data_IF_734033147245
#
_entry.id   IF_734033147245
#
_cell.length_a   1.000
_cell.length_b   1.000
_cell.length_c   1.000
_cell.angle_alpha   90.00
_cell.angle_beta   90.00
_cell.angle_gamma   90.00
#
_symmetry.space_group_name_H-M   'P 1'
#
loop_
_entity.id
_entity.type
_entity.pdbx_description
1 polymer ?
#
# COMPACT_ATOMS: atom_id res chain seq x y z
N UNK A 1 -5.17 10.90 -22.70
CA UNK A 1 -4.94 11.04 -21.25
C UNK A 1 -4.24 10.10 -21.39
N UNK A 2 -2.49 10.79 -20.81
CA UNK A 2 -1.67 9.06 -21.25
C UNK A 2 -1.26 8.33 -20.33
N UNK A 3 -1.64 8.19 -18.88
CA UNK A 3 -1.22 7.78 -17.65
C UNK A 3 -2.01 7.47 -16.69
N UNK A 4 -3.02 6.95 -17.39
CA UNK A 4 -3.97 5.60 -16.49
C UNK A 4 -3.82 4.66 -16.61
N UNK A 5 -3.08 3.35 -16.02
CA UNK A 5 -2.63 2.50 -15.82
C UNK A 5 -3.88 1.42 -15.85
N UNK A 6 -4.22 0.77 -16.38
CA UNK A 6 -4.93 0.01 -16.96
C UNK A 6 -5.98 -0.97 -15.63
N UNK A 7 -6.72 -1.43 -15.30
CA UNK A 7 -6.96 -2.01 -13.64
C UNK A 7 -6.69 -3.27 -14.11
N UNK A 8 -5.52 -3.78 -14.72
CA UNK A 8 -5.52 -5.57 -15.23
C UNK A 8 -4.31 -5.96 -14.41
N UNK A 9 -3.30 -5.11 -13.59
CA UNK A 9 -2.66 -6.11 -13.03
C UNK A 9 -2.88 -6.07 -11.45
N UNK A 10 -2.91 -6.93 -11.46
CA UNK A 10 -3.53 -7.45 -10.20
C UNK A 10 -2.10 -7.24 -8.92
N UNK A 11 -2.56 -6.09 -8.07
CA UNK A 11 -1.54 -5.56 -7.10
C UNK A 11 -1.52 -6.93 -6.28
N UNK A 12 -0.03 -7.47 -6.35
CA UNK A 12 0.52 -8.07 -4.98
C UNK A 12 0.85 -7.63 -4.22
N UNK A 13 0.22 -8.63 -2.92
CA UNK A 13 0.86 -8.06 -1.76
C UNK A 13 2.26 -8.74 -1.26
N UNK A 14 3.33 -8.16 -1.04
CA UNK A 14 4.45 -8.59 -0.66
C UNK A 14 5.11 -8.27 0.42
N UNK A 15 5.83 -8.96 1.28
CA UNK A 15 6.30 -8.52 2.75
C UNK A 15 8.32 -8.56 2.60
N UNK A 16 8.74 -7.49 3.76
CA UNK A 16 9.93 -7.18 4.05
C UNK A 16 9.95 -7.73 5.57
N UNK A 17 11.19 -7.97 5.81
CA UNK A 17 11.62 -7.89 7.32
C UNK A 17 12.19 -7.05 7.88
N UNK A 18 12.27 -5.91 8.17
CA UNK A 18 13.26 -4.79 8.91
C UNK A 18 14.45 -5.45 9.38
N UNK A 19 15.11 -4.16 9.93
CA UNK A 19 16.25 -4.58 10.39
C UNK A 19 16.13 -5.02 12.43
N UNK A 20 14.85 -4.43 12.81
CA UNK A 20 13.81 -4.56 13.88
C UNK A 20 13.23 -6.40 14.05
N UNK A 21 13.29 -7.05 12.59
CA UNK A 21 12.68 -8.50 12.92
C UNK A 21 11.24 -7.83 12.54
N UNK A 22 10.48 -6.80 12.19
CA UNK A 22 8.95 -6.35 11.91
C UNK A 22 8.45 -6.86 10.55
N UNK A 23 7.64 -7.23 9.96
CA UNK A 23 7.48 -7.56 8.80
C UNK A 23 6.54 -6.34 8.65
N UNK A 24 6.74 -5.92 7.00
CA UNK A 24 6.29 -4.87 6.56
C UNK A 24 5.61 -5.28 5.50
N UNK A 25 5.09 -4.49 4.57
CA UNK A 25 3.79 -4.65 3.63
C UNK A 25 4.02 -4.12 2.58
N UNK A 26 4.06 -3.93 1.20
CA UNK A 26 4.12 -3.49 0.17
C UNK A 26 2.97 -3.70 -1.12
N UNK A 27 3.13 -3.56 -1.98
CA UNK A 27 2.25 -3.96 -3.30
C UNK A 27 3.26 -3.80 -4.65
N UNK A 28 3.06 -4.45 -5.46
CA UNK A 28 3.97 -4.74 -6.41
C UNK A 28 3.19 -5.25 -7.56
N UNK A 29 3.75 -4.97 -8.85
CA UNK A 29 2.70 -5.49 -9.80
C UNK A 29 3.99 -6.66 -10.25
N UNK A 30 4.67 -6.93 -10.21
CA UNK A 30 5.43 -8.09 -11.02
C UNK A 30 6.79 -8.00 -9.72
N UNK A 31 7.96 -8.70 -9.76
CA UNK A 31 8.76 -9.04 -8.91
C UNK A 31 9.95 -7.75 -8.50
N UNK A 32 9.47 -7.46 -10.31
CA UNK A 32 10.32 -6.15 -10.45
C UNK A 32 10.19 -4.81 -10.20
N UNK A 33 8.75 -4.57 -10.09
CA UNK A 33 7.93 -3.25 -10.03
C UNK A 33 7.46 -3.13 -8.92
N UNK A 34 7.52 -2.21 -8.39
CA UNK A 34 7.36 -2.02 -6.68
C UNK A 34 6.47 -1.28 -6.86
N UNK A 35 5.28 -0.94 -6.50
CA UNK A 35 4.39 0.40 -6.38
C UNK A 35 4.03 0.94 -5.10
N UNK A 36 3.81 0.12 -4.00
CA UNK A 36 3.90 0.81 -2.91
C UNK A 36 5.16 -0.23 -2.16
N UNK A 37 6.39 0.74 -1.65
CA UNK A 37 7.46 0.10 -0.95
C UNK A 37 6.99 -0.82 0.21
N UNK A 38 7.40 -1.58 0.57
CA UNK A 38 7.23 -3.04 2.41
C UNK A 38 7.72 -1.67 3.54
N UNK A 39 6.66 -0.61 3.48
CA UNK A 39 7.01 0.13 4.76
C UNK A 39 5.87 0.59 5.83
N UNK A 40 4.95 -0.24 5.52
CA UNK A 40 3.59 -0.04 6.28
C UNK A 40 2.99 -1.57 7.08
N UNK A 41 2.40 -1.42 8.06
CA UNK A 41 2.27 -2.42 9.16
C UNK A 41 1.26 -3.61 8.45
N UNK A 42 -0.03 -2.94 7.68
CA UNK A 42 -0.69 -3.51 6.98
C UNK A 42 -1.29 -2.63 6.03
N UNK A 43 -1.74 -3.30 4.69
CA UNK A 43 -2.36 -2.80 3.62
C UNK A 43 -3.48 -3.70 3.12
N UNK A 44 -4.58 -2.67 3.02
CA UNK A 44 -5.81 -3.35 2.88
C UNK A 44 -6.38 -2.46 1.17
N UNK A 45 -7.06 -3.33 0.37
CA UNK A 45 -7.54 -2.78 -0.87
C UNK A 45 -8.80 -2.38 -0.29
N UNK A 46 -8.91 -0.92 -0.98
CA UNK A 46 -10.96 -0.17 -0.52
C UNK A 46 -11.50 -0.39 -1.72
N UNK A 47 -12.10 -1.24 -1.81
CA UNK A 47 -12.60 -2.51 -3.10
C UNK A 47 -12.33 -2.55 -4.16
N UNK A 48 -12.55 -3.61 -4.87
CA UNK A 48 -11.92 -3.72 -6.44
C UNK A 48 -11.50 -2.99 -7.38
N UNK A 49 -12.81 -1.81 -7.13
CA UNK A 49 -13.10 -0.70 -8.44
C UNK A 49 -12.20 0.47 -7.97
N UNK A 50 -11.63 0.79 -6.74
CA UNK A 50 -10.75 1.78 -6.51
C UNK A 50 -9.33 1.16 -6.40
N UNK A 51 -8.41 2.60 -6.56
CA UNK A 51 -7.06 2.21 -6.78
C UNK A 51 -6.54 3.60 -5.13
N UNK A 52 -7.35 2.89 -3.93
CA UNK A 52 -7.11 3.31 -3.00
C UNK A 52 -7.14 1.99 -1.93
N UNK A 53 -6.05 2.55 -0.82
CA UNK A 53 -5.43 1.47 0.23
C UNK A 53 -5.95 1.95 1.28
N UNK A 54 -6.26 1.40 2.26
CA UNK A 54 -6.20 1.56 3.66
C UNK A 54 -4.69 0.64 4.35
N UNK A 55 -3.67 1.83 5.32
CA UNK A 55 -2.55 1.28 5.45
C UNK A 55 -2.74 1.85 6.93
N UNK A 56 -1.94 1.09 7.84
CA UNK A 56 -1.03 1.11 9.23
C UNK A 56 0.20 1.36 9.15
N UNK A 57 0.22 2.37 10.03
CA UNK A 57 1.88 2.45 10.65
C UNK A 57 2.44 2.02 11.94
N UNK A 58 3.80 1.78 12.29
CA UNK A 58 4.17 1.40 13.38
C UNK A 58 3.41 1.48 14.60
N UNK A 59 2.87 2.48 14.86
CA UNK A 59 2.31 3.41 15.92
C UNK A 59 0.53 2.84 16.11
N UNK A 60 0.06 1.68 14.56
CA UNK A 60 -1.31 1.32 14.66
C UNK A 60 -2.08 2.44 14.23
N UNK A 61 -1.68 3.33 13.93
CA UNK A 61 -2.42 4.36 13.45
C UNK A 61 -2.89 4.62 11.52
N UNK A 62 -3.95 4.83 11.82
CA UNK A 62 -4.57 4.10 10.27
C UNK A 62 -4.40 5.60 8.94
N UNK A 63 -4.59 5.00 8.14
CA UNK A 63 -5.01 6.54 6.66
C UNK A 63 -5.23 5.54 5.61
N UNK A 64 -5.31 6.52 4.17
CA UNK A 64 -5.68 5.90 2.95
C UNK A 64 -4.42 6.29 2.11
N UNK A 65 -4.34 5.99 1.07
CA UNK A 65 -2.99 6.11 0.19
C UNK A 65 -3.72 6.11 -1.15
N UNK A 66 -3.57 6.19 -2.10
CA UNK A 66 -3.70 5.96 -3.59
C UNK A 66 -2.80 5.02 -4.36
N UNK A 67 -3.08 4.49 -5.68
CA UNK A 67 -2.20 3.59 -5.94
C UNK A 67 -0.57 4.21 -6.75
N UNK A 68 -0.14 5.64 -6.36
CA UNK A 68 0.64 5.76 -6.77
C UNK A 68 1.81 6.31 -5.37
N UNK A 69 1.13 5.88 -4.18
CA UNK A 69 1.38 5.71 -2.78
C UNK A 69 1.47 7.41 -2.25
N UNK A 70 1.12 7.96 -2.77
CA UNK A 70 0.26 9.63 -1.97
C UNK A 70 -0.66 9.12 -1.17
N UNK A 71 -0.50 10.12 0.15
CA UNK A 71 -1.62 9.96 1.28
C UNK A 71 -2.49 11.20 0.93
N UNK A 72 -3.72 10.45 0.99
CA UNK A 72 -5.09 10.77 0.27
C UNK A 72 -5.65 11.47 1.74
N UNK A 73 -5.33 10.57 2.87
CA UNK A 73 -5.48 10.74 4.46
C UNK A 73 -5.12 10.54 5.28
N UNK A 74 -4.43 11.60 6.19
CA UNK A 74 -3.33 11.30 7.07
C UNK A 74 -3.33 9.95 7.55
N UNK A 75 -2.12 8.97 7.85
CA UNK A 75 -1.64 8.23 8.71
C UNK A 75 -1.50 8.59 10.38
N UNK A 76 -2.98 9.17 10.31
CA UNK A 76 -3.11 9.51 12.22
C UNK A 76 -4.31 9.30 12.88
N UNK A 77 -4.81 8.16 12.36
CA UNK A 77 -6.25 7.84 13.01
C UNK A 77 -6.48 6.50 13.46
N UNK A 78 -7.15 6.89 14.60
CA UNK A 78 -6.97 5.23 15.53
C UNK A 78 -8.74 4.39 14.68
N UNK A 79 -8.68 3.32 14.61
CA UNK A 79 -9.38 1.95 14.45
C UNK A 79 -10.84 2.23 15.14
#
# INVERSE_FOLDING_TARGET
SLYSRKPSDTYQLFTQVDKKGNTLYGLRISEHEIVIPAKYKSIQHLGKEFNYFVVSNENNKYGIIDSLNQTVVAINYDS
#
